data_IF_454772236517
#
_entry.id   IF_454772236517
#
_cell.length_a   1.000
_cell.length_b   1.000
_cell.length_c   1.000
_cell.angle_alpha   90.00
_cell.angle_beta   90.00
_cell.angle_gamma   90.00
#
_symmetry.space_group_name_H-M   'P 1'
#
loop_
_entity.id
_entity.type
_entity.pdbx_description
1 polymer ?
#
# COMPACT_ATOMS: atom_id res chain seq x y z
N UNK A 1 -34.90 29.14 3.67
CA UNK A 1 -33.96 28.09 2.84
C UNK A 1 -33.98 27.39 2.46
N UNK A 2 -34.72 26.91 1.17
CA UNK A 2 -34.80 25.63 0.83
C UNK A 2 -33.50 24.93 0.49
N UNK A 3 -32.78 23.75 1.39
CA UNK A 3 -32.09 22.53 0.80
C UNK A 3 -31.96 22.00 -0.04
N UNK A 4 -31.58 23.25 -1.21
CA UNK A 4 -31.65 22.21 -2.53
C UNK A 4 -31.00 20.73 -2.82
N UNK A 5 -31.94 19.56 -2.50
CA UNK A 5 -31.51 18.40 -2.46
C UNK A 5 -29.97 17.90 -3.38
N UNK A 6 -28.88 17.57 -2.85
CA UNK A 6 -27.65 17.47 -3.66
C UNK A 6 -27.80 16.83 -4.85
N UNK A 7 -27.83 17.08 -5.87
CA UNK A 7 -27.94 15.91 -6.91
C UNK A 7 -27.28 14.79 -6.53
N UNK A 8 -27.34 13.64 -7.38
CA UNK A 8 -27.34 12.66 -7.41
C UNK A 8 -25.78 12.81 -7.10
N UNK A 9 -25.13 13.28 -8.49
CA UNK A 9 -23.73 13.47 -9.02
C UNK A 9 -22.84 13.92 -7.80
N UNK A 10 -23.57 15.05 -7.58
CA UNK A 10 -23.06 15.79 -6.52
C UNK A 10 -22.29 15.02 -5.29
N UNK A 11 -23.36 14.28 -4.78
CA UNK A 11 -23.47 13.33 -3.43
C UNK A 11 -21.98 12.31 -4.03
N UNK A 12 -21.94 11.77 -5.07
CA UNK A 12 -21.13 10.92 -5.73
C UNK A 12 -19.80 11.15 -6.19
N UNK A 13 -19.57 12.58 -6.07
CA UNK A 13 -18.33 13.14 -6.31
C UNK A 13 -17.46 13.55 -4.75
N UNK A 14 -18.70 14.11 -3.61
CA UNK A 14 -18.74 14.53 -2.85
C UNK A 14 -17.97 12.68 -1.48
N UNK A 15 -18.62 11.64 -2.03
CA UNK A 15 -18.31 10.38 -1.45
C UNK A 15 -16.39 9.98 -2.41
N UNK A 16 -16.92 10.38 -3.40
CA UNK A 16 -15.02 10.12 -3.75
C UNK A 16 -14.24 10.80 -3.26
N UNK A 17 -14.24 12.24 -3.34
CA UNK A 17 -13.28 13.30 -2.85
C UNK A 17 -12.95 12.92 -1.08
N UNK A 18 -14.25 12.42 -0.68
CA UNK A 18 -13.73 11.94 0.98
C UNK A 18 -13.15 10.82 1.25
N UNK A 19 -13.17 9.39 0.40
CA UNK A 19 -12.12 8.17 -0.05
C UNK A 19 -11.00 8.45 -0.57
N UNK A 20 -10.67 9.84 -1.11
CA UNK A 20 -9.45 9.86 -2.09
C UNK A 20 -8.88 10.89 -0.42
N UNK A 21 -9.12 11.56 0.31
CA UNK A 21 -8.74 12.57 1.24
C UNK A 21 -8.13 11.19 2.48
N UNK A 22 -9.15 10.72 2.27
CA UNK A 22 -9.05 9.32 3.27
C UNK A 22 -7.87 8.53 3.38
N UNK A 23 -7.97 7.40 2.24
CA UNK A 23 -6.42 7.52 1.77
C UNK A 23 -5.21 8.29 1.49
N UNK A 24 -5.68 9.69 0.86
CA UNK A 24 -4.32 10.27 1.10
C UNK A 24 -3.63 10.28 2.32
N UNK A 25 -4.74 10.97 3.26
CA UNK A 25 -3.95 11.12 4.76
C UNK A 25 -3.83 9.87 5.22
N UNK A 26 -3.85 8.45 5.28
CA UNK A 26 -3.36 7.45 6.20
C UNK A 26 -2.52 7.22 5.17
N UNK A 27 -1.89 7.56 4.09
CA UNK A 27 -0.72 7.49 3.29
C UNK A 27 0.62 8.30 3.66
N UNK A 28 -0.19 9.66 3.91
CA UNK A 28 0.92 10.37 4.44
C UNK A 28 1.37 9.96 6.25
N UNK A 29 0.56 9.57 6.71
CA UNK A 29 0.84 8.71 8.06
C UNK A 29 1.35 7.42 7.83
N UNK A 30 1.39 6.82 6.77
CA UNK A 30 2.13 5.45 6.97
C UNK A 30 3.59 6.13 6.61
N UNK A 31 4.02 6.98 5.67
CA UNK A 31 5.11 7.65 5.80
C UNK A 31 5.49 8.17 6.22
N UNK A 32 5.36 9.18 7.87
CA UNK A 32 5.61 9.28 8.89
C UNK A 32 5.83 8.08 10.00
N UNK A 33 4.67 7.56 10.19
CA UNK A 33 5.38 6.08 10.78
C UNK A 33 6.35 5.39 10.40
N UNK A 34 6.65 5.43 9.06
CA UNK A 34 7.69 4.34 8.28
C UNK A 34 9.42 5.28 8.81
N UNK A 35 9.31 6.76 8.32
CA UNK A 35 10.01 7.10 9.13
C UNK A 35 10.74 6.99 10.18
N UNK A 36 9.38 7.44 11.02
CA UNK A 36 9.88 7.07 12.83
C UNK A 36 10.11 5.67 12.94
N UNK A 37 9.36 4.47 12.91
CA UNK A 37 10.06 3.02 12.83
C UNK A 37 11.91 2.97 12.48
N UNK A 38 11.88 4.21 11.00
CA UNK A 38 13.36 3.99 11.05
C UNK A 38 13.96 4.39 11.86
N UNK A 39 14.18 5.60 12.15
CA UNK A 39 14.79 5.95 13.68
C UNK A 39 14.98 5.56 14.89
N UNK A 40 13.56 4.46 15.63
CA UNK A 40 13.40 3.56 16.19
C UNK A 40 14.38 2.62 16.48
N UNK A 41 14.50 2.43 14.80
CA UNK A 41 15.39 0.51 14.52
C UNK A 41 16.91 1.41 14.95
N UNK A 42 17.50 2.79 14.70
CA UNK A 42 19.12 3.05 14.97
C UNK A 42 19.36 3.18 16.54
N UNK A 43 17.76 3.84 16.97
CA UNK A 43 17.82 3.91 18.40
C UNK A 43 17.58 2.77 19.46
N UNK A 44 17.64 1.95 19.16
CA UNK A 44 17.43 -0.24 19.13
C UNK A 44 19.39 -0.20 18.78
N UNK A 45 19.70 -0.18 17.83
CA UNK A 45 20.83 -0.35 17.41
C UNK A 45 22.16 0.12 18.54
N UNK A 46 22.00 1.35 18.59
CA UNK A 46 22.24 2.39 19.51
C UNK A 46 22.34 1.98 21.17
N UNK A 47 21.41 0.86 21.46
CA UNK A 47 21.09 0.27 22.75
C UNK A 47 20.39 1.21 23.83
N UNK A 48 19.71 2.27 23.12
CA UNK A 48 18.92 3.30 23.48
C UNK A 48 17.73 3.10 24.03
N UNK A 49 17.31 1.95 22.98
CA UNK A 49 15.53 1.39 23.27
C UNK A 49 15.68 -0.27 23.75
N UNK A 50 14.79 -0.20 24.35
CA UNK A 50 14.67 -1.97 24.46
C UNK A 50 13.82 -2.69 23.32
N UNK A 51 14.20 -3.86 23.43
CA UNK A 51 13.67 -4.70 22.40
C UNK A 51 12.17 -4.46 22.42
N UNK A 52 11.61 -4.65 23.58
CA UNK A 52 9.97 -4.59 23.87
C UNK A 52 9.33 -3.78 23.27
N UNK A 53 10.38 -2.30 23.12
CA UNK A 53 9.74 -0.91 22.50
C UNK A 53 9.77 -1.29 20.59
N UNK A 54 10.24 -1.97 20.48
CA UNK A 54 10.18 -2.74 18.93
C UNK A 54 9.14 -3.36 18.78
N UNK A 55 9.04 -4.66 19.57
CA UNK A 55 7.70 -5.06 19.62
C UNK A 55 6.43 -4.08 19.92
N UNK A 56 6.46 -3.19 20.53
CA UNK A 56 4.99 -2.72 20.70
C UNK A 56 5.07 -1.10 19.73
N UNK A 57 5.69 -1.04 19.55
CA UNK A 57 5.92 0.10 18.21
C UNK A 57 5.27 -1.23 16.85
N UNK A 58 5.39 -2.43 16.95
CA UNK A 58 4.88 -2.90 15.59
C UNK A 58 3.66 -3.52 15.93
N UNK A 59 3.10 -3.69 16.90
CA UNK A 59 1.87 -4.32 17.34
C UNK A 59 1.01 -2.79 16.85
N UNK A 60 1.46 -2.11 17.71
CA UNK A 60 0.33 -0.42 17.19
C UNK A 60 0.39 -0.07 15.77
N UNK A 61 1.55 -0.50 14.99
CA UNK A 61 1.58 -0.24 13.23
C UNK A 61 0.49 -1.11 12.85
N UNK A 62 0.63 -2.71 13.77
CA UNK A 62 -0.79 -3.83 12.87
C UNK A 62 -2.09 -3.57 13.26
N UNK A 63 -2.11 -2.82 14.49
CA UNK A 63 -3.59 -2.17 14.72
C UNK A 63 -4.12 -1.44 13.50
N UNK A 64 -3.06 -0.39 13.57
CA UNK A 64 -3.48 0.73 13.07
C UNK A 64 -3.87 0.54 11.40
N UNK A 65 -3.10 -0.60 11.39
CA UNK A 65 -3.20 -1.01 9.58
C UNK A 65 -4.31 -1.63 9.59
N UNK A 66 -4.88 -2.62 10.78
CA UNK A 66 -6.30 -3.26 10.85
C UNK A 66 -7.04 -2.43 10.49
N UNK A 67 -7.15 -1.26 11.34
CA UNK A 67 -8.30 -0.44 11.75
C UNK A 67 -8.33 0.19 10.24
N UNK A 68 -7.54 0.92 9.38
CA UNK A 68 -7.54 1.84 8.29
C UNK A 68 -8.09 0.88 7.32
N UNK A 69 -7.65 -0.56 6.89
CA UNK A 69 -8.04 -1.61 6.43
C UNK A 69 -9.60 -1.68 5.97
N UNK A 70 -10.33 -2.09 7.74
CA UNK A 70 -11.12 -2.09 7.51
C UNK A 70 -12.53 -0.97 7.30
N UNK A 71 -12.00 0.50 7.49
CA UNK A 71 -12.13 1.48 7.86
C UNK A 71 -12.54 1.79 6.05
N UNK A 72 -11.15 1.84 5.45
CA UNK A 72 -11.09 1.62 3.80
C UNK A 72 -12.68 0.76 3.32
N UNK A 73 -12.69 -0.57 3.98
CA UNK A 73 -13.09 -1.75 3.05
C UNK A 73 -14.77 -0.77 2.98
N UNK A 74 -15.36 -0.19 4.22
CA UNK A 74 -16.71 0.54 4.15
C UNK A 74 -16.69 1.79 3.83
N UNK A 75 -16.10 2.35 2.83
CA UNK A 75 -15.93 3.60 2.13
C UNK A 75 -15.51 3.17 0.86
N UNK A 76 -14.93 2.37 0.29
CA UNK A 76 -14.73 2.12 -1.33
C UNK A 76 -16.20 1.33 -1.80
N UNK A 77 -16.22 1.91 -3.00
CA UNK A 77 -17.08 1.22 -4.16
C UNK A 77 -16.78 -0.08 -4.84
N UNK A 78 -18.18 -0.59 -4.65
CA UNK A 78 -17.38 -1.69 -5.54
C UNK A 78 -16.66 -1.86 -7.13
N UNK A 79 -16.75 -0.83 -8.00
CA UNK A 79 -15.62 -0.58 -9.03
C UNK A 79 -14.52 -0.06 -8.47
N UNK A 80 -14.05 0.65 -7.42
CA UNK A 80 -12.95 0.97 -7.22
C UNK A 80 -12.27 -0.47 -6.74
N UNK A 81 -12.90 -1.18 -6.05
CA UNK A 81 -12.37 -2.44 -5.35
C UNK A 81 -11.87 -3.81 -6.14
N UNK A 82 -13.24 -3.45 -7.52
CA UNK A 82 -12.72 -4.29 -8.75
C UNK A 82 -11.50 -3.73 -9.46
N UNK A 83 -10.95 -2.84 -9.80
CA UNK A 83 -10.23 -1.97 -10.11
C UNK A 83 -8.75 -2.36 -9.11
N UNK A 84 -9.13 -2.55 -7.82
CA UNK A 84 -7.53 -2.58 -7.09
C UNK A 84 -7.27 -3.95 -6.83
N UNK A 85 -8.37 -5.31 -6.97
CA UNK A 85 -7.69 -6.49 -6.90
C UNK A 85 -7.51 -6.92 -8.33
N UNK A 86 -7.68 -6.34 -9.20
CA UNK A 86 -7.02 -6.31 -10.64
C UNK A 86 -5.12 -5.63 -10.71
N UNK A 87 -5.58 -4.85 -9.86
CA UNK A 87 -4.06 -4.14 -9.86
C UNK A 87 -3.50 -5.19 -8.89
N UNK A 88 -3.94 -5.37 -7.67
CA UNK A 88 -3.16 -6.50 -6.65
C UNK A 88 -2.86 -7.81 -7.33
N UNK A 89 -3.46 -8.34 -8.30
CA UNK A 89 -3.48 -9.53 -8.89
C UNK A 89 -2.39 -10.08 -9.62
N UNK A 90 -2.31 -8.56 -10.54
CA UNK A 90 -1.29 -8.56 -11.58
C UNK A 90 0.39 -8.47 -10.51
N UNK A 91 0.33 -7.43 -9.67
CA UNK A 91 1.70 -7.19 -8.50
C UNK A 91 1.85 -8.57 -8.22
N UNK A 92 0.99 -9.42 -8.14
CA UNK A 92 1.21 -10.47 -7.19
C UNK A 92 1.95 -11.68 -7.91
N UNK A 93 1.26 -12.14 -9.35
CA UNK A 93 1.92 -12.96 -9.85
C UNK A 93 2.72 -12.38 -10.53
N UNK A 94 3.33 -10.98 -10.86
CA UNK A 94 4.64 -10.27 -11.06
C UNK A 94 5.65 -10.41 -9.96
N UNK A 95 5.54 -10.75 -8.42
CA UNK A 95 6.10 -11.13 -7.66
C UNK A 95 6.56 -12.48 -7.63
N UNK A 96 5.14 -13.11 -7.80
CA UNK A 96 5.30 -15.46 -7.67
C UNK A 96 6.20 -15.39 -8.74
N UNK A 97 6.44 -14.65 -9.89
CA UNK A 97 6.94 -15.13 -11.38
C UNK A 97 8.58 -14.88 -10.56
N UNK A 98 8.56 -13.20 -10.65
CA UNK A 98 9.70 -12.59 -10.57
C UNK A 98 10.80 -13.05 -9.42
N UNK A 99 10.44 -13.26 -8.63
CA UNK A 99 11.31 -13.09 -6.98
C UNK A 99 12.03 -14.66 -7.38
N UNK A 100 11.30 -15.80 -7.78
CA UNK A 100 11.87 -17.41 -7.52
C UNK A 100 12.62 -17.53 -9.08
N UNK A 101 12.39 -16.81 -10.34
CA UNK A 101 13.16 -16.87 -11.61
C UNK A 101 14.22 -15.67 -11.63
N UNK A 102 14.51 -14.99 -9.99
CA UNK A 102 15.68 -14.08 -10.32
C UNK A 102 16.15 -14.84 -9.00
N UNK A 103 15.78 -15.73 -8.15
CA UNK A 103 16.90 -16.69 -7.72
C UNK A 103 17.19 -18.13 -8.23
N UNK A 104 16.63 -18.52 -9.48
CA UNK A 104 16.90 -19.15 -10.24
C UNK A 104 17.87 -18.62 -10.94
N UNK A 105 18.32 -17.49 -11.17
CA UNK A 105 19.08 -17.03 -12.29
C UNK A 105 20.56 -16.73 -11.51
N UNK A 106 20.13 -16.57 -10.31
CA UNK A 106 21.76 -16.45 -9.27
C UNK A 106 22.40 -17.85 -9.29
N UNK A 107 21.94 -18.78 -8.80
CA UNK A 107 22.05 -20.55 -8.91
C UNK A 107 22.49 -20.90 -10.38
N UNK A 108 21.91 -20.25 -11.03
CA UNK A 108 23.01 -20.42 -12.94
C UNK A 108 23.87 -19.25 -12.88
N UNK A 109 24.47 -19.00 -11.96
CA UNK A 109 25.34 -17.76 -12.26
C UNK A 109 24.84 -16.74 -13.81
N UNK A 110 23.61 -16.58 -13.87
CA UNK A 110 23.03 -15.20 -15.15
C UNK A 110 22.49 -14.17 -14.35
N UNK A 111 22.44 -14.23 -13.25
CA UNK A 111 22.27 -12.89 -12.33
C UNK A 111 23.14 -12.90 -11.25
N UNK A 112 22.80 -11.70 -10.56
CA UNK A 112 23.38 -11.63 -9.06
C UNK A 112 22.53 -11.97 -7.93
N UNK A 113 22.67 -12.00 -7.20
CA UNK A 113 21.79 -12.72 -5.37
C UNK A 113 20.95 -10.87 -5.94
N UNK A 114 19.53 -11.93 -5.54
CA UNK A 114 18.60 -11.15 -5.37
C UNK A 114 18.28 -10.22 -4.57
N UNK A 115 17.70 -8.95 -4.90
CA UNK A 115 17.41 -7.70 -3.77
C UNK A 115 16.47 -7.63 -3.25
N UNK A 116 15.99 -7.57 -2.26
CA UNK A 116 14.44 -7.61 -1.31
C UNK A 116 13.47 -6.12 -2.14
N UNK A 117 14.67 -5.05 -1.78
CA UNK A 117 14.62 -3.83 -1.81
C UNK A 117 13.97 -3.71 -3.56
N UNK A 118 14.65 -3.89 -4.21
CA UNK A 118 14.22 -4.13 -5.60
C UNK A 118 12.96 -4.34 -6.63
N UNK A 119 12.98 -5.69 -5.70
CA UNK A 119 11.73 -6.96 -5.78
C UNK A 119 10.40 -6.03 -5.50
N UNK A 120 10.91 -5.52 -4.03
CA UNK A 120 9.50 -4.40 -3.28
C UNK A 120 9.31 -3.80 -4.23
N UNK A 121 10.16 -3.05 -4.66
CA UNK A 121 9.72 -1.36 -5.28
C UNK A 121 9.46 -1.74 -6.70
N UNK A 122 10.15 -2.67 -7.48
CA UNK A 122 9.21 -3.43 -8.80
C UNK A 122 7.87 -3.85 -8.79
N UNK A 123 7.33 -4.63 -7.47
CA UNK A 123 6.25 -4.90 -7.45
C UNK A 123 5.14 -3.83 -7.21
N UNK A 124 5.66 -2.83 -6.34
CA UNK A 124 5.14 -1.62 -6.25
C UNK A 124 4.79 -0.57 -8.17
N UNK A 125 5.72 -0.90 -8.67
CA UNK A 125 5.66 -0.45 -9.93
C UNK A 125 4.38 -0.99 -10.33
N UNK A 126 4.71 -1.92 -10.41
CA UNK A 126 3.47 -3.01 -11.33
C UNK A 126 2.39 -2.87 -10.95
N UNK A 127 2.15 -2.97 -9.72
CA UNK A 127 0.69 -2.46 -9.07
C UNK A 127 0.15 -0.76 -9.73
N UNK A 128 1.31 0.53 -9.68
CA UNK A 128 0.77 1.45 -9.79
C UNK A 128 0.30 1.45 -11.43
N UNK A 129 1.28 0.91 -11.85
CA UNK A 129 0.85 0.82 -13.43
C UNK A 129 -0.13 0.04 -13.81
N UNK A 130 -0.52 -1.24 -13.04
CA UNK A 130 -1.45 -1.90 -13.43
C UNK A 130 -3.22 -0.76 -13.25
N UNK A 131 -2.86 -0.48 -11.97
CA UNK A 131 -3.85 0.25 -11.81
C UNK A 131 -3.85 2.02 -12.58
N UNK A 132 -3.09 2.28 -12.83
CA UNK A 132 -3.27 3.43 -13.82
C UNK A 132 -3.89 3.24 -15.04
N UNK A 133 -3.20 2.09 -15.68
CA UNK A 133 -3.74 1.21 -16.97
C UNK A 133 -5.31 0.98 -17.42
N UNK A 134 -5.64 0.84 -15.84
CA UNK A 134 -7.20 0.49 -16.05
C UNK A 134 -8.18 1.79 -15.81
N UNK A 135 -7.37 2.75 -14.83
CA UNK A 135 -8.00 4.04 -15.06
C UNK A 135 -8.15 4.61 -16.04
N UNK A 136 -6.95 4.48 -16.95
CA UNK A 136 -7.03 5.24 -17.91
C UNK A 136 -7.68 4.44 -19.22
N UNK A 137 -8.40 3.40 -18.65
CA UNK A 137 -9.61 2.45 -19.84
C UNK A 137 -8.66 1.72 -20.32
N UNK A 138 -7.61 1.38 -20.56
CA UNK A 138 -6.83 0.42 -21.19
C UNK A 138 -7.30 -1.18 -20.15
N UNK A 139 -8.06 -1.44 -21.19
CA UNK A 139 -8.80 -2.90 -20.83
C UNK A 139 -7.77 -4.15 -21.15
#
# INVERSE_FOLDING_TARGET
>A
MNDSAMTGEARLKARRNRLWAFSGMGFLIAIIVGLATGFAGDLYEDGSLPAWSIYAIWALVVAAFTWFTISYFRRVDELDLMDNMWATLIAFYFYVVAMPSWYMFDIIGLAGTPQDKVIYLATLAVMFIAYGARKLGLR
#
